data_IF_769716529335
#
_entry.id   IF_769716529335
#
_cell.length_a   1.000
_cell.length_b   1.000
_cell.length_c   1.000
_cell.angle_alpha   90.00
_cell.angle_beta   90.00
_cell.angle_gamma   90.00
#
_symmetry.space_group_name_H-M   'P 1'
#
loop_
_entity.id
_entity.type
_entity.pdbx_description
1 polymer ?
#
# COMPACT_ATOMS: atom_id res chain seq x y z
N UNK A 1 12.29 29.18 7.57
CA UNK A 1 11.29 28.58 8.11
C UNK A 1 11.39 28.02 9.44
N UNK A 2 10.20 28.30 10.32
CA UNK A 2 9.91 28.01 11.54
C UNK A 2 10.01 26.01 12.12
N UNK A 3 10.52 26.08 13.53
CA UNK A 3 10.21 24.05 13.64
C UNK A 3 8.66 23.93 13.92
N UNK A 4 7.96 25.09 14.43
CA UNK A 4 6.37 25.15 14.11
C UNK A 4 6.14 24.82 13.13
N UNK A 5 6.51 24.92 11.75
CA UNK A 5 5.59 24.97 10.73
C UNK A 5 6.20 22.91 9.86
N UNK A 6 7.05 22.32 10.89
CA UNK A 6 7.60 21.23 10.69
C UNK A 6 6.98 19.89 11.70
N UNK A 7 5.86 20.41 12.61
CA UNK A 7 5.64 19.78 13.87
C UNK A 7 4.23 19.39 13.88
N UNK A 8 3.44 18.64 14.83
CA UNK A 8 2.36 18.28 14.76
C UNK A 8 1.77 19.54 15.88
N UNK A 9 0.78 19.92 15.81
CA UNK A 9 -0.23 20.82 16.97
C UNK A 9 -0.38 19.96 18.01
N UNK A 10 -0.46 18.79 18.41
CA UNK A 10 -0.06 18.23 19.66
C UNK A 10 1.35 17.40 19.38
N UNK A 11 2.36 17.97 19.87
CA UNK A 11 3.78 17.55 20.31
C UNK A 11 4.08 17.50 21.58
N UNK A 12 5.05 16.92 22.36
CA UNK A 12 5.27 17.10 23.66
C UNK A 12 5.94 17.29 24.04
N UNK A 13 6.81 18.06 25.46
CA UNK A 13 7.80 19.10 25.00
C UNK A 13 8.69 17.99 25.26
N UNK A 14 9.22 16.47 25.48
CA UNK A 14 10.39 15.75 24.94
C UNK A 14 10.75 15.93 24.04
N UNK A 15 9.53 16.26 22.31
CA UNK A 15 9.92 15.85 21.60
C UNK A 15 10.26 16.86 20.95
N UNK A 16 10.09 18.21 21.48
CA UNK A 16 10.37 19.47 20.95
C UNK A 16 11.55 19.97 21.62
N UNK A 17 12.06 19.60 22.80
CA UNK A 17 13.69 19.56 23.39
C UNK A 17 14.34 18.18 22.65
N UNK A 18 14.09 17.47 22.82
CA UNK A 18 15.53 16.58 21.55
C UNK A 18 14.96 16.65 20.02
N UNK A 19 13.73 17.50 19.84
CA UNK A 19 14.24 18.06 18.21
C UNK A 19 14.98 19.35 17.99
N UNK A 20 15.06 20.32 18.80
CA UNK A 20 16.36 21.41 19.30
C UNK A 20 17.47 20.94 19.22
N UNK A 21 17.51 20.08 19.97
CA UNK A 21 19.02 19.39 20.50
C UNK A 21 19.31 18.82 19.02
N UNK A 22 18.68 17.96 18.08
CA UNK A 22 18.91 17.47 17.00
C UNK A 22 19.40 18.85 15.64
N UNK A 23 18.74 19.80 16.02
CA UNK A 23 19.01 20.92 15.01
C UNK A 23 20.30 21.64 15.65
N UNK A 24 20.05 21.52 16.98
CA UNK A 24 21.81 22.30 17.12
C UNK A 24 22.85 21.44 16.45
N UNK A 25 22.71 20.15 16.55
CA UNK A 25 23.81 19.01 16.12
C UNK A 25 23.45 18.94 14.45
N UNK A 26 23.31 19.91 14.16
CA UNK A 26 22.68 19.89 12.37
C UNK A 26 22.17 18.00 12.01
N UNK A 27 21.14 17.59 12.61
CA UNK A 27 20.91 16.60 12.72
C UNK A 27 19.69 16.07 11.53
N UNK A 28 18.82 17.75 11.25
CA UNK A 28 17.92 17.98 11.18
C UNK A 28 17.24 18.22 9.69
N UNK A 29 18.77 17.96 9.05
CA UNK A 29 19.00 17.66 7.51
C UNK A 29 18.02 16.54 7.08
N UNK A 30 17.09 16.82 6.00
CA UNK A 30 16.11 15.51 5.23
C UNK A 30 15.66 15.05 6.54
N UNK A 31 15.10 15.33 7.86
CA UNK A 31 14.50 14.73 8.93
C UNK A 31 12.78 15.06 8.69
N UNK A 32 12.31 13.55 8.24
CA UNK A 32 10.70 13.87 8.21
C UNK A 32 9.95 13.58 9.29
N UNK A 33 9.51 14.15 10.39
CA UNK A 33 9.01 13.93 11.02
C UNK A 33 6.96 13.49 10.73
N UNK A 34 6.64 12.58 11.48
CA UNK A 34 5.30 11.88 11.04
C UNK A 34 5.09 11.58 10.00
N UNK A 35 5.95 11.06 9.06
CA UNK A 35 6.01 9.95 8.26
C UNK A 35 5.49 8.54 8.38
N UNK A 36 4.22 8.12 8.22
CA UNK A 36 4.21 6.46 8.51
C UNK A 36 5.31 5.88 7.76
N UNK A 37 6.29 4.96 8.57
CA UNK A 37 6.52 3.97 8.29
C UNK A 37 5.87 2.30 7.91
N UNK A 38 5.24 2.48 6.48
CA UNK A 38 4.07 1.06 6.19
C UNK A 38 5.14 -0.06 6.53
N UNK A 39 4.91 -0.59 7.68
CA UNK A 39 5.85 -1.84 8.18
C UNK A 39 4.86 -3.36 7.53
N UNK A 40 4.10 -3.06 6.44
CA UNK A 40 2.75 -4.47 6.32
C UNK A 40 3.30 -4.87 5.36
N UNK A 41 4.00 -5.94 5.43
CA UNK A 41 4.20 -6.78 3.82
C UNK A 41 3.14 -7.64 3.47
N UNK A 42 2.66 -8.00 2.13
CA UNK A 42 1.52 -8.51 1.85
C UNK A 42 2.06 -9.52 0.34
N UNK A 43 1.71 -10.37 0.16
CA UNK A 43 1.92 -11.51 -0.68
C UNK A 43 0.89 -11.64 -1.75
N UNK A 44 1.08 -11.00 -2.85
CA UNK A 44 0.09 -11.05 -3.97
C UNK A 44 0.22 -12.05 -4.84
N UNK A 45 -0.81 -12.66 -5.87
CA UNK A 45 -0.94 -14.00 -6.46
C UNK A 45 0.69 -13.59 -7.57
N UNK A 46 0.36 -12.95 -8.03
CA UNK A 46 1.40 -12.55 -8.89
C UNK A 46 1.33 -10.76 -9.43
N UNK A 47 2.76 -10.93 -9.50
CA UNK A 47 3.07 -9.35 -9.24
C UNK A 47 4.30 -8.91 -10.14
N UNK A 48 4.21 -7.93 -11.07
CA UNK A 48 5.31 -6.74 -11.67
C UNK A 48 5.65 -5.99 -11.16
N UNK A 49 6.93 -6.35 -10.61
CA UNK A 49 7.25 -5.18 -9.82
C UNK A 49 7.85 -4.14 -11.07
N UNK A 50 8.13 -3.91 -12.26
CA UNK A 50 8.69 -3.00 -13.22
C UNK A 50 7.72 -2.43 -13.90
N UNK A 51 6.71 -2.71 -13.38
CA UNK A 51 5.25 -2.40 -13.82
C UNK A 51 4.39 -1.87 -12.78
N UNK A 52 4.77 -1.89 -11.15
CA UNK A 52 4.22 -1.87 -10.17
C UNK A 52 2.67 -2.18 -10.02
N UNK A 53 2.74 -3.37 -10.48
CA UNK A 53 1.64 -3.93 -10.39
C UNK A 53 0.94 -5.34 -9.79
N UNK A 54 0.26 -5.69 -8.95
CA UNK A 54 -0.57 -6.71 -8.20
C UNK A 54 -1.95 -7.04 -8.71
N UNK A 55 -1.67 -8.41 -8.48
CA UNK A 55 -3.05 -9.45 -8.48
C UNK A 55 -3.18 -10.39 -7.34
N UNK A 56 -4.42 -9.94 -6.91
CA UNK A 56 -4.66 -11.17 -5.81
C UNK A 56 -6.10 -11.97 -6.76
N UNK A 57 -5.80 -12.78 -6.46
CA UNK A 57 -6.56 -13.93 -6.81
C UNK A 57 -7.86 -14.82 -5.44
N UNK A 58 -9.00 -14.16 -5.28
CA UNK A 58 -9.52 -14.74 -4.22
C UNK A 58 -10.51 -15.36 -4.53
N UNK A 59 -9.75 -17.13 -4.33
CA UNK A 59 -11.62 -17.79 -4.37
C UNK A 59 -12.83 -17.40 -3.32
N UNK A 60 -13.63 -17.53 -3.79
CA UNK A 60 -15.06 -16.90 -3.31
C UNK A 60 -15.17 -17.91 -1.86
N UNK A 61 -14.35 -17.68 -0.50
CA UNK A 61 -15.03 -18.91 0.13
C UNK A 61 -16.39 -18.20 1.29
N UNK A 62 -16.78 -18.80 1.29
CA UNK A 62 -18.12 -19.00 1.89
C UNK A 62 -18.61 -18.08 3.32
N UNK A 63 -16.99 -18.32 4.25
CA UNK A 63 -17.07 -16.93 5.23
C UNK A 63 -15.14 -16.17 5.30
N UNK A 64 -15.54 -15.27 4.03
CA UNK A 64 -14.82 -13.99 4.04
C UNK A 64 -15.11 -13.17 5.75
N UNK A 65 -14.04 -13.15 6.44
CA UNK A 65 -13.97 -12.54 7.64
C UNK A 65 -13.93 -11.55 7.58
N UNK A 66 -15.17 -9.88 7.64
CA UNK A 66 -15.03 -8.50 7.61
C UNK A 66 -13.76 -8.27 7.73
N UNK A 67 -13.11 -8.62 9.11
CA UNK A 67 -11.47 -8.32 9.71
C UNK A 67 -10.68 -8.84 8.24
N UNK A 68 -10.27 -9.44 7.43
CA UNK A 68 -9.50 -9.86 6.45
C UNK A 68 -10.09 -8.32 5.51
N UNK A 69 -11.22 -8.36 4.95
CA UNK A 69 -11.79 -7.15 4.38
C UNK A 69 -10.64 -6.07 4.49
N UNK A 70 -11.08 -5.22 5.51
CA UNK A 70 -10.41 -4.02 6.65
C UNK A 70 -8.70 -4.37 6.37
N UNK A 71 -8.39 -5.13 6.36
CA UNK A 71 -6.68 -5.44 6.25
C UNK A 71 -6.49 -5.37 4.89
N UNK A 72 -7.15 -6.16 3.87
CA UNK A 72 -6.83 -6.16 2.62
C UNK A 72 -6.88 -4.55 1.79
N UNK A 73 -8.03 -4.08 2.48
CA UNK A 73 -8.47 -2.79 2.03
C UNK A 73 -7.05 -1.30 2.54
N UNK A 74 -6.51 -1.70 3.10
CA UNK A 74 -5.99 -1.07 4.05
C UNK A 74 -4.71 -1.06 3.25
N UNK A 75 -3.64 -2.48 3.19
CA UNK A 75 -3.05 -2.84 2.17
C UNK A 75 -2.84 -2.27 0.94
N UNK A 76 -4.59 -2.42 0.12
CA UNK A 76 -4.74 -1.79 -1.19
C UNK A 76 -4.19 -0.36 -1.35
N UNK A 77 -4.86 0.26 -0.41
CA UNK A 77 -4.62 2.08 0.25
C UNK A 77 -2.84 2.26 0.18
N UNK A 78 -2.42 1.21 0.80
CA UNK A 78 -0.98 1.50 1.19
C UNK A 78 0.04 1.48 -0.29
N UNK A 79 -0.36 0.03 -0.71
CA UNK A 79 0.14 0.27 -1.94
C UNK A 79 0.22 0.96 -3.20
N UNK A 80 -1.39 1.34 -3.76
CA UNK A 80 -1.85 2.58 -4.38
C UNK A 80 -0.77 3.96 -3.96
N UNK A 81 -0.50 4.28 -2.54
CA UNK A 81 -0.03 5.12 -1.82
C UNK A 81 1.82 5.36 -2.58
N UNK A 82 2.55 4.22 -2.59
CA UNK A 82 3.25 3.77 -3.51
C UNK A 82 3.49 4.09 -4.81
N UNK A 83 2.31 4.11 -5.77
CA UNK A 83 2.34 4.01 -6.80
C UNK A 83 2.29 2.73 -7.48
N UNK A 84 1.96 1.59 -6.83
CA UNK A 84 1.13 0.24 -7.22
C UNK A 84 -0.25 0.34 -7.67
N UNK A 85 -0.77 -0.24 -8.63
CA UNK A 85 -2.30 -0.89 -8.94
C UNK A 85 -2.01 -2.04 -8.85
N UNK A 86 -3.30 -2.23 -7.52
CA UNK A 86 -3.74 -3.28 -7.68
C UNK A 86 -5.24 -4.04 -8.35
N UNK A 87 -5.01 -5.12 -8.30
CA UNK A 87 -6.62 -5.55 -9.00
C UNK A 87 -6.60 -7.31 -8.36
N UNK A 88 -8.01 -7.15 -7.62
CA UNK A 88 -8.80 -7.74 -7.43
C UNK A 88 -9.58 -8.96 -8.25
N UNK A 89 -9.54 -10.55 -8.22
CA UNK A 89 -10.27 -11.38 -8.96
C UNK A 89 -10.93 -12.46 -8.13
N UNK A 90 -12.33 -12.25 -7.96
CA UNK A 90 -12.70 -13.23 -6.95
C UNK A 90 -13.22 -14.18 -8.49
N UNK A 91 -13.11 -15.45 -8.05
CA UNK A 91 -13.42 -16.81 -8.61
C UNK A 91 -13.69 -17.49 -7.71
N UNK A 92 -15.07 -18.29 -8.11
CA UNK A 92 -15.69 -19.96 -7.72
C UNK A 92 -15.14 -20.95 -8.39
N UNK A 93 -14.35 -21.77 -7.38
CA UNK A 93 -13.88 -22.97 -7.87
C UNK A 93 -15.43 -24.02 -7.91
N UNK A 94 -15.03 -24.75 -8.91
CA UNK A 94 -13.75 -24.88 -9.90
C UNK A 94 -13.52 -23.69 -10.80
N UNK A 95 -12.47 -23.37 -11.25
CA UNK A 95 -12.04 -21.78 -12.32
C UNK A 95 -12.61 -23.31 -13.57
N UNK A 96 -13.42 -22.55 -14.25
CA UNK A 96 -14.29 -23.37 -15.80
C UNK A 96 -13.21 -22.66 -16.90
N UNK A 97 -12.44 -23.34 -17.41
CA UNK A 97 -11.91 -23.03 -18.85
C UNK A 97 -12.15 -21.79 -19.68
N UNK A 98 -13.53 -21.39 -19.19
CA UNK A 98 -13.75 -20.48 -20.03
C UNK A 98 -13.90 -19.12 -18.96
N UNK A 99 -14.34 -19.30 -17.49
CA UNK A 99 -13.18 -18.04 -16.73
C UNK A 99 -12.13 -17.90 -16.58
N UNK A 100 -11.05 -19.16 -16.33
CA UNK A 100 -9.81 -18.94 -17.11
C UNK A 100 -9.12 -17.86 -18.05
N UNK A 101 -9.36 -18.47 -19.42
CA UNK A 101 -9.54 -17.28 -20.12
C UNK A 101 -9.95 -15.65 -20.16
N UNK A 102 -11.18 -16.00 -19.60
CA UNK A 102 -11.81 -14.19 -19.06
C UNK A 102 -10.49 -13.96 -17.83
N UNK A 103 -10.29 -14.03 -16.64
CA UNK A 103 -9.58 -14.07 -16.23
C UNK A 103 -8.03 -13.15 -16.43
N UNK A 104 -7.55 -14.33 -17.65
CA UNK A 104 -6.48 -13.89 -17.86
C UNK A 104 -6.50 -12.88 -19.05
N UNK A 105 -6.96 -12.42 -19.70
CA UNK A 105 -7.85 -11.45 -20.15
C UNK A 105 -7.93 -10.36 -20.04
N UNK A 106 -8.45 -10.55 -18.89
CA UNK A 106 -8.33 -9.07 -17.82
C UNK A 106 -7.18 -9.11 -17.36
N UNK A 107 -6.69 -9.75 -16.46
CA UNK A 107 -4.85 -9.48 -16.29
C UNK A 107 -4.35 -8.93 -17.63
N UNK A 108 -4.14 -9.58 -18.76
CA UNK A 108 -3.26 -9.21 -19.40
C UNK A 108 -3.73 -7.52 -20.25
N UNK A 109 -5.25 -7.16 -19.70
CA UNK A 109 -5.52 -5.96 -20.13
C UNK A 109 -4.85 -4.98 -19.20
N UNK A 110 -4.92 -5.40 -17.77
CA UNK A 110 -4.89 -4.62 -16.46
C UNK A 110 -3.12 -4.14 -16.71
N UNK A 111 -1.98 -5.78 -16.91
CA UNK A 111 -0.52 -5.67 -17.10
C UNK A 111 -0.43 -4.69 -18.49
N UNK A 112 -0.89 -4.15 -18.96
CA UNK A 112 -0.64 -3.42 -20.26
C UNK A 112 -1.25 -2.30 -20.55
N UNK A 113 -2.45 -2.07 -19.96
CA UNK A 113 -2.88 -0.33 -19.53
C UNK A 113 -1.83 0.34 -18.67
N UNK A 114 -1.35 0.96 -19.89
CA UNK A 114 -0.14 1.69 -19.63
C UNK A 114 -0.88 3.59 -18.96
N UNK A 115 -0.25 3.63 -17.85
CA UNK A 115 -1.12 4.62 -17.36
C UNK A 115 -0.18 6.05 -17.84
N UNK A 116 -0.83 6.56 -18.99
CA UNK A 116 -0.03 8.02 -19.55
C UNK A 116 0.30 9.19 -19.26
#
# INVERSE_FOLDING_TARGET
MSYKDRMHPQVSKAEIEVFKALSVNGLTGGMVTQKPIVLKSTIPDFCWLNKRKAVYLDGKQVHSNDKQRERDEEVIELMEAKGWKVMRIEYEAPLSKKDLKETVEKIKKFVNSTDE
#
